data_IF_139435151357
#
_entry.id   IF_139435151357
#
_cell.length_a   1.000
_cell.length_b   1.000
_cell.length_c   1.000
_cell.angle_alpha   90.00
_cell.angle_beta   90.00
_cell.angle_gamma   90.00
#
_symmetry.space_group_name_H-M   'P 1'
#
loop_
_entity.id
_entity.type
_entity.pdbx_description
1 polymer ?
#
# COMPACT_ATOMS: atom_id res chain seq x y z
N UNK A 1 9.29 8.70 -16.09
CA UNK A 1 10.88 8.22 -16.79
C UNK A 1 11.23 9.10 -17.87
N UNK A 2 9.67 9.30 -18.97
CA UNK A 2 9.83 9.73 -20.29
C UNK A 2 10.09 10.83 -19.67
N UNK A 3 9.90 11.85 -18.62
CA UNK A 3 10.56 12.92 -18.22
C UNK A 3 11.58 13.83 -17.86
N UNK A 4 12.69 12.43 -17.40
CA UNK A 4 13.79 13.33 -16.40
C UNK A 4 14.77 13.03 -17.67
N UNK A 5 16.30 13.62 -17.91
CA UNK A 5 17.26 13.29 -18.54
C UNK A 5 17.77 12.24 -18.14
N UNK A 6 18.33 11.04 -19.03
CA UNK A 6 18.92 10.11 -18.97
C UNK A 6 19.97 10.24 -17.62
N UNK A 7 21.12 10.71 -17.75
CA UNK A 7 21.89 10.86 -16.75
C UNK A 7 20.95 11.08 -15.15
N UNK A 8 19.69 11.37 -14.69
CA UNK A 8 19.24 11.62 -13.72
C UNK A 8 18.26 10.27 -13.49
N UNK A 9 18.13 9.53 -14.28
CA UNK A 9 17.00 8.40 -14.07
C UNK A 9 17.04 7.38 -13.08
N UNK A 10 18.26 7.30 -12.34
CA UNK A 10 18.47 6.54 -11.69
C UNK A 10 18.13 7.31 -10.24
N UNK A 11 18.40 8.61 -9.84
CA UNK A 11 18.14 9.83 -8.86
C UNK A 11 16.58 9.47 -8.88
N UNK A 12 15.45 9.79 -9.97
CA UNK A 12 14.43 9.54 -9.85
C UNK A 12 13.61 7.74 -9.48
N UNK A 13 14.65 7.16 -9.89
CA UNK A 13 14.13 5.55 -9.68
C UNK A 13 13.71 5.65 -8.39
N UNK A 14 15.29 5.87 -7.74
CA UNK A 14 15.40 5.61 -6.02
C UNK A 14 14.16 6.59 -5.49
N UNK A 15 14.27 7.86 -5.63
CA UNK A 15 13.00 8.55 -5.68
C UNK A 15 11.43 8.03 -5.21
N UNK A 16 11.23 7.43 -6.49
CA UNK A 16 10.49 6.97 -6.60
C UNK A 16 9.60 5.65 -5.28
N UNK A 17 10.81 4.69 -5.79
CA UNK A 17 10.90 3.78 -4.53
C UNK A 17 11.05 3.56 -3.50
N UNK A 18 11.35 4.61 -2.85
CA UNK A 18 11.35 5.24 -1.38
C UNK A 18 10.14 5.97 -0.87
N UNK A 19 9.41 6.36 -2.00
CA UNK A 19 8.17 6.90 -2.27
C UNK A 19 6.84 5.84 -1.69
N UNK A 20 7.24 5.22 -2.62
CA UNK A 20 6.29 3.52 -2.61
C UNK A 20 6.10 3.01 -1.39
N UNK A 21 7.67 2.69 -1.00
CA UNK A 21 7.91 2.06 0.74
C UNK A 21 7.38 2.69 1.53
N UNK A 22 7.89 4.24 1.60
CA UNK A 22 7.04 4.84 2.85
C UNK A 22 5.31 4.96 2.49
N UNK A 23 5.07 4.77 1.29
CA UNK A 23 3.54 5.07 1.30
C UNK A 23 3.25 3.73 1.37
N UNK A 24 3.67 2.85 1.17
CA UNK A 24 3.14 1.14 1.53
C UNK A 24 3.20 1.41 3.44
N UNK A 25 4.42 1.64 4.15
CA UNK A 25 3.99 1.70 5.51
C UNK A 25 3.15 2.75 6.25
N UNK A 26 3.17 3.14 5.15
CA UNK A 26 2.07 4.46 6.36
C UNK A 26 0.63 4.45 5.74
N UNK A 27 0.70 3.84 4.53
CA UNK A 27 -1.18 2.91 4.07
C UNK A 27 -1.69 2.18 5.34
N UNK A 28 -0.16 0.72 5.47
CA UNK A 28 -0.36 -0.73 6.37
C UNK A 28 -1.17 0.82 7.98
N UNK A 29 0.05 1.56 8.53
CA UNK A 29 -0.21 2.23 9.78
C UNK A 29 -1.26 3.04 10.02
N UNK A 30 -1.87 3.37 9.09
CA UNK A 30 -3.15 4.46 8.80
C UNK A 30 -4.25 3.35 8.68
N UNK A 31 -4.54 2.77 7.41
CA UNK A 31 -5.51 1.73 8.06
C UNK A 31 -5.70 0.73 9.35
N UNK A 32 -4.54 0.40 10.09
CA UNK A 32 -4.62 -0.48 11.27
C UNK A 32 -5.00 0.53 12.55
N UNK A 33 -4.68 2.02 12.26
CA UNK A 33 -4.81 2.77 13.27
C UNK A 33 -6.78 3.23 12.97
N UNK A 34 -6.80 3.63 11.88
CA UNK A 34 -8.44 3.64 11.35
C UNK A 34 -9.24 2.10 11.82
N UNK A 35 -9.06 0.73 11.78
CA UNK A 35 -9.45 -0.06 11.91
C UNK A 35 -9.61 0.11 13.30
N UNK A 36 -8.65 -0.26 13.68
CA UNK A 36 -8.76 0.05 15.87
C UNK A 36 -9.51 0.93 16.19
N UNK A 37 -9.84 2.06 15.66
CA UNK A 37 -10.75 3.58 15.82
C UNK A 37 -11.96 2.77 15.96
N UNK A 38 -12.00 2.23 15.05
CA UNK A 38 -13.18 1.64 14.43
C UNK A 38 -13.90 0.50 15.07
N UNK A 39 -13.16 -0.75 15.38
CA UNK A 39 -13.76 -1.56 16.65
C UNK A 39 -13.82 -0.89 17.98
N UNK A 40 -13.10 -0.17 18.73
CA UNK A 40 -13.47 0.58 19.42
C UNK A 40 -14.74 1.32 19.99
N UNK A 41 -15.11 2.27 18.50
CA UNK A 41 -16.07 2.33 18.23
C UNK A 41 -17.14 1.32 18.64
N UNK A 42 -17.53 0.30 18.14
CA UNK A 42 -17.96 -0.60 17.66
C UNK A 42 -18.53 -1.26 18.87
N UNK A 43 -17.28 -1.32 19.76
CA UNK A 43 -17.51 -1.87 21.22
C UNK A 43 -18.36 -1.24 21.88
N UNK A 44 -18.15 0.70 22.48
CA UNK A 44 -18.91 1.23 22.80
C UNK A 44 -20.10 1.27 22.26
N UNK A 45 -20.31 1.11 21.11
CA UNK A 45 -21.91 1.03 20.68
C UNK A 45 -22.70 -0.13 20.74
N UNK A 46 -21.78 -1.07 21.15
CA UNK A 46 -22.62 -2.89 21.53
C UNK A 46 -23.37 -2.60 22.77
N UNK A 47 -22.91 -1.56 23.80
CA UNK A 47 -23.54 -1.56 24.88
C UNK A 47 -22.82 -2.95 25.89
N UNK A 48 -22.09 -3.24 25.75
CA UNK A 48 -21.14 -4.67 26.03
C UNK A 48 -20.66 -4.27 27.78
N UNK A 49 -20.77 -5.63 28.47
CA UNK A 49 -20.49 -5.15 30.04
C UNK A 49 -19.11 -5.54 29.86
N UNK A 50 -17.88 -5.38 28.77
CA UNK A 50 -17.12 -4.73 28.99
C UNK A 50 -16.38 -3.43 29.75
N UNK A 51 -15.49 -3.82 31.15
CA UNK A 51 -15.57 -2.62 31.62
C UNK A 51 -14.18 -2.23 31.24
N UNK A 52 -13.30 -2.79 30.12
CA UNK A 52 -12.29 -1.85 29.44
C UNK A 52 -12.53 -2.31 27.85
N UNK A 53 -12.81 -1.44 27.25
CA UNK A 53 -12.89 -1.38 25.54
C UNK A 53 -11.77 -1.15 24.97
N UNK A 54 -11.14 -0.29 25.47
CA UNK A 54 -9.94 -0.30 24.65
C UNK A 54 -9.06 -1.03 24.74
N UNK A 55 -8.77 -1.59 26.16
CA UNK A 55 -8.10 -3.25 26.22
C UNK A 55 -8.56 -4.03 25.31
N UNK A 56 -9.94 -4.16 25.11
CA UNK A 56 -10.78 -5.39 24.45
C UNK A 56 -10.20 -4.85 22.84
N UNK A 57 -10.40 -3.66 22.63
CA UNK A 57 -10.20 -3.13 21.39
C UNK A 57 -8.74 -3.22 20.90
N UNK A 58 -7.84 -2.95 21.44
CA UNK A 58 -6.32 -3.41 21.20
C UNK A 58 -5.98 -5.12 21.41
N UNK A 59 -6.81 -5.47 22.76
CA UNK A 59 -6.78 -7.20 22.37
C UNK A 59 -6.80 -7.82 20.92
N UNK A 60 -8.04 -7.82 20.59
CA UNK A 60 -8.82 -7.66 19.23
C UNK A 60 -8.13 -7.33 18.08
N UNK A 61 -7.60 -5.87 17.89
CA UNK A 61 -6.97 -5.55 16.93
C UNK A 61 -5.21 -6.41 17.05
N UNK A 62 -4.88 -6.54 17.73
CA UNK A 62 -3.36 -6.94 18.32
C UNK A 62 -3.61 -8.54 17.88
N UNK A 63 -4.61 -9.18 17.56
CA UNK A 63 -5.28 -10.91 17.05
C UNK A 63 -5.00 -11.48 18.43
N UNK A 64 -5.87 -11.34 19.31
CA UNK A 64 -5.73 -11.55 21.13
C UNK A 64 -7.44 -12.11 21.06
N UNK A 65 -7.92 -12.30 20.02
CA UNK A 65 -9.47 -12.29 19.58
C UNK A 65 -10.20 -13.67 21.16
N UNK A 66 -9.51 -14.63 20.41
CA UNK A 66 -9.57 -16.11 21.28
C UNK A 66 -9.32 -15.97 22.73
N UNK A 67 -7.90 -15.32 23.26
CA UNK A 67 -7.58 -14.98 24.80
C UNK A 67 -8.62 -14.45 25.33
N UNK A 68 -9.22 -13.23 24.64
CA UNK A 68 -10.53 -12.74 25.06
C UNK A 68 -11.65 -12.82 25.44
N UNK A 69 -11.82 -14.54 24.39
CA UNK A 69 -13.07 -14.96 24.38
C UNK A 69 -12.73 -15.67 25.45
N UNK A 70 -11.78 -16.86 25.91
CA UNK A 70 -11.34 -17.76 26.79
C UNK A 70 -11.25 -17.56 28.31
N UNK A 71 -10.94 -15.81 28.61
CA UNK A 71 -10.83 -15.02 29.90
C UNK A 71 -12.60 -15.20 30.00
N UNK A 72 -13.74 -14.80 29.31
CA UNK A 72 -14.68 -15.21 29.52
C UNK A 72 -15.33 -16.28 30.66
N UNK A 73 -16.21 -16.32 31.43
CA UNK A 73 -16.76 -16.97 32.00
C UNK A 73 -17.52 -17.99 31.14
N UNK A 74 -17.52 -19.56 31.32
CA UNK A 74 -17.90 -20.51 30.26
C UNK A 74 -19.25 -20.39 29.78
N UNK A 75 -20.45 -19.97 30.53
CA UNK A 75 -21.44 -19.23 30.20
C UNK A 75 -22.05 -18.04 29.05
N UNK A 76 -20.69 -17.23 29.20
CA UNK A 76 -20.54 -16.10 28.51
C UNK A 76 -19.66 -16.45 27.20
N UNK A 77 -18.99 -17.13 26.87
CA UNK A 77 -18.32 -17.55 25.80
C UNK A 77 -18.61 -17.17 24.38
N UNK A 78 -19.68 -18.36 24.84
CA UNK A 78 -20.61 -17.59 23.40
C UNK A 78 -21.26 -16.40 22.67
N UNK A 79 -21.25 -15.86 23.69
CA UNK A 79 -21.77 -14.13 23.25
C UNK A 79 -20.84 -13.51 23.59
N UNK A 80 -19.56 -13.94 23.71
CA UNK A 80 -18.10 -12.74 23.64
C UNK A 80 -18.09 -12.89 21.95
N UNK A 81 -17.97 -14.54 21.77
CA UNK A 81 -17.69 -15.12 20.01
C UNK A 81 -18.22 -14.00 19.44
N UNK A 82 -19.71 -14.10 19.12
CA UNK A 82 -20.74 -13.32 19.15
C UNK A 82 -20.53 -12.18 18.60
N UNK A 83 -20.49 -11.40 19.68
CA UNK A 83 -19.85 -10.20 20.01
C UNK A 83 -18.90 -9.36 19.33
N UNK A 84 -17.49 -10.18 19.27
CA UNK A 84 -16.25 -10.18 18.66
C UNK A 84 -16.36 -10.39 17.58
N UNK A 85 -17.25 -11.51 16.66
CA UNK A 85 -17.27 -11.72 15.05
C UNK A 85 -17.77 -9.95 15.03
N UNK A 86 -19.25 -9.70 15.27
CA UNK A 86 -19.73 -8.34 14.72
C UNK A 86 -19.35 -7.12 15.02
N UNK A 87 -18.28 -6.87 15.99
CA UNK A 87 -17.63 -6.10 16.35
C UNK A 87 -16.69 -5.94 15.08
N UNK A 88 -15.90 -7.11 14.77
CA UNK A 88 -14.63 -6.83 14.04
C UNK A 88 -14.98 -7.18 12.45
N UNK A 89 -16.65 -7.45 11.90
CA UNK A 89 -17.12 -7.08 10.88
C UNK A 89 -17.54 -5.74 10.72
N UNK A 90 -17.84 -5.28 11.56
CA UNK A 90 -18.18 -3.95 11.25
C UNK A 90 -17.19 -2.77 11.41
N UNK A 91 -16.10 -2.94 12.18
CA UNK A 91 -14.77 -2.57 12.16
C UNK A 91 -13.95 -2.24 10.55
N UNK A 92 -13.83 -3.83 10.13
CA UNK A 92 -13.65 -4.12 8.49
C UNK A 92 -13.90 -3.08 8.09
N UNK A 93 -15.81 -3.52 7.78
CA UNK A 93 -16.57 -3.03 6.72
C UNK A 93 -16.14 -0.91 6.71
N UNK A 94 -16.29 -0.54 7.77
CA UNK A 94 -15.87 0.81 7.90
C UNK A 94 -14.51 1.38 7.29
N UNK A 95 -13.22 0.07 7.77
CA UNK A 95 -12.06 0.42 7.29
C UNK A 95 -11.89 0.67 5.72
N UNK A 96 -12.72 -0.90 5.21
CA UNK A 96 -12.62 -0.82 4.26
C UNK A 96 -13.18 0.64 2.95
N UNK A 97 -14.25 0.91 3.56
CA UNK A 97 -14.69 2.41 3.17
C UNK A 97 -13.74 3.15 3.14
N UNK A 98 -13.35 3.73 3.95
CA UNK A 98 -12.16 4.43 4.50
C UNK A 98 -10.67 3.93 3.43
N UNK A 99 -10.53 3.10 3.00
CA UNK A 99 -9.26 2.67 1.94
C UNK A 99 -10.27 2.70 0.95
N UNK A 100 -11.53 2.62 0.22
CA UNK A 100 -11.55 3.12 -0.79
C UNK A 100 -11.76 4.30 -1.13
N UNK A 101 -12.33 5.05 -0.53
CA UNK A 101 -12.02 6.79 -0.52
C UNK A 101 -10.58 7.22 -0.68
N UNK A 102 -10.09 6.52 0.25
CA UNK A 102 -8.60 6.95 -0.36
C UNK A 102 -7.74 6.65 -1.08
N UNK A 103 -8.72 5.71 -1.66
CA UNK A 103 -8.13 5.26 -3.00
C UNK A 103 -7.96 5.91 -4.62
N UNK A 104 -9.98 6.05 -4.24
CA UNK A 104 -10.35 7.04 -5.32
C UNK A 104 -9.74 8.96 -4.92
N UNK A 105 -9.30 8.99 -4.14
CA UNK A 105 -8.63 10.39 -3.86
C UNK A 105 -7.29 9.99 -4.26
N UNK A 106 -6.45 8.83 -4.21
CA UNK A 106 -5.04 8.99 -4.70
C UNK A 106 -5.50 8.70 -5.90
N UNK A 107 -6.15 8.04 -6.53
CA UNK A 107 -6.40 7.75 -8.21
C UNK A 107 -7.16 9.41 -8.91
N UNK A 108 -7.65 9.78 -8.43
CA UNK A 108 -7.92 11.14 -8.77
C UNK A 108 -7.06 12.11 -8.69
N UNK A 109 -5.77 12.15 -7.82
CA UNK A 109 -4.49 12.96 -7.99
C UNK A 109 -3.52 12.64 -8.88
N UNK A 110 -3.65 11.00 -9.40
CA UNK A 110 -2.46 10.62 -9.96
C UNK A 110 -3.59 10.53 -11.51
N UNK A 111 -4.48 11.04 -12.24
CA UNK A 111 -5.41 11.38 -13.07
C UNK A 111 -4.62 12.66 -13.44
N UNK A 112 -4.98 13.64 -11.89
CA UNK A 112 -4.60 14.74 -12.66
C UNK A 112 -3.05 15.54 -12.97
N UNK A 113 -2.48 14.64 -11.92
CA UNK A 113 -1.31 14.89 -12.22
C UNK A 113 -0.09 14.26 -13.29
N UNK A 114 -0.72 13.02 -14.11
CA UNK A 114 -0.49 12.34 -14.92
C UNK A 114 -0.84 13.00 -16.75
N UNK A 115 -1.99 13.89 -16.53
CA UNK A 115 -3.13 14.43 -17.66
C UNK A 115 -2.08 15.55 -18.55
N UNK A 116 -1.00 15.77 -18.63
CA UNK A 116 0.05 16.49 -19.56
C UNK A 116 1.31 15.78 -19.38
N UNK A 117 2.16 15.63 -20.92
CA UNK A 117 1.94 16.64 -22.24
C UNK A 117 1.39 15.32 -23.61
N UNK A 118 1.04 15.94 -24.53
CA UNK A 118 1.56 15.20 -26.07
C UNK A 118 2.39 14.75 -26.00
N UNK A 119 2.44 13.25 -26.90
CA UNK A 119 3.50 13.12 -27.09
C UNK A 119 4.57 14.32 -27.91
N UNK A 120 5.48 14.16 -27.55
CA UNK A 120 6.68 15.15 -28.10
C UNK A 120 6.84 13.54 -29.59
N UNK A 121 6.57 13.69 -30.59
CA UNK A 121 7.31 12.71 -31.91
C UNK A 121 8.90 12.35 -31.52
N UNK A 122 9.36 11.43 -30.77
CA UNK A 122 10.46 10.75 -31.21
C UNK A 122 10.62 10.84 -32.78
N UNK A 123 10.83 12.24 -33.31
CA UNK A 123 11.06 12.30 -34.75
C UNK A 123 12.53 13.43 -34.71
N UNK A 124 13.81 12.39 -35.05
CA UNK A 124 14.71 12.60 -35.49
C UNK A 124 15.53 11.96 -34.49
N UNK A 125 16.54 10.99 -35.13
CA UNK A 125 18.08 10.65 -34.51
C UNK A 125 17.91 9.27 -34.28
N UNK A 126 17.53 8.53 -35.30
CA UNK A 126 17.95 7.21 -35.47
C UNK A 126 18.50 7.22 -37.49
N UNK A 127 19.44 8.03 -37.52
CA UNK A 127 20.07 8.27 -38.98
C UNK A 127 22.01 8.60 -38.35
N UNK A 128 22.40 7.68 -37.69
CA UNK A 128 23.77 7.92 -37.80
C UNK A 128 23.74 5.73 -38.20
N UNK A 129 24.17 6.09 -39.26
CA UNK A 129 24.76 4.28 -40.11
C UNK A 129 25.99 4.22 -38.78
N UNK A 130 25.92 2.88 -38.24
CA UNK A 130 26.82 2.38 -37.66
C UNK A 130 28.45 2.25 -38.54
N UNK A 131 29.07 3.29 -38.85
CA UNK A 131 30.32 3.30 -39.34
C UNK A 131 30.99 1.86 -39.01
N UNK A 132 31.54 1.55 -39.90
CA UNK A 132 32.08 0.39 -40.33
C UNK A 132 33.31 -0.34 -39.55
N UNK A 133 33.41 -1.37 -38.59
CA UNK A 133 34.35 -1.57 -38.23
C UNK A 133 35.03 -1.72 -38.98
N UNK A 134 36.84 -1.05 -39.48
CA UNK A 134 37.62 -1.82 -40.35
C UNK A 134 37.95 -3.34 -40.12
N UNK A 135 37.05 -4.75 -41.27
CA UNK A 135 37.51 -5.67 -40.70
C UNK A 135 39.32 -6.05 -40.95
N UNK A 136 39.80 -6.21 -40.14
CA UNK A 136 41.02 -5.92 -39.59
C UNK A 136 41.35 -7.94 -40.95
N UNK A 137 41.91 -7.58 -41.91
CA UNK A 137 42.09 -8.67 -42.72
C UNK A 137 43.36 -9.49 -42.03
N UNK A 138 42.93 -10.71 -42.56
CA UNK A 138 44.25 -11.04 -42.56
C UNK A 138 44.81 -11.07 -43.13
N UNK A 139 46.45 -10.21 -43.07
CA UNK A 139 47.53 -10.54 -44.02
C UNK A 139 48.46 -11.75 -43.60
N UNK A 140 48.28 -13.02 -44.08
CA UNK A 140 49.41 -14.21 -44.15
C UNK A 140 50.72 -13.53 -45.16
N UNK A 141 51.66 -13.07 -44.62
CA UNK A 141 53.05 -13.31 -45.33
C UNK A 141 54.47 -12.93 -44.39
N UNK A 142 54.93 -14.01 -44.43
CA UNK A 142 56.33 -14.62 -44.44
C UNK A 142 57.16 -13.47 -43.68
N UNK A 143 57.66 -14.32 -42.25
CA UNK A 143 59.10 -14.47 -42.67
C UNK A 143 59.91 -15.65 -41.37
#
# INVERSE_FOLDING_TARGET
MASVPAERVGMAAGAVSTSRQLGNALGIAVLGAVFHGKVLSALRASGSAVEDHKAAADALTGGRAAALIARAAPEHQAAVSQLVHEVFATGLRQTFLVAGVLGLVGGAIVLLLVRRPPARAWADGRGEPREARPSVKATARER
#
